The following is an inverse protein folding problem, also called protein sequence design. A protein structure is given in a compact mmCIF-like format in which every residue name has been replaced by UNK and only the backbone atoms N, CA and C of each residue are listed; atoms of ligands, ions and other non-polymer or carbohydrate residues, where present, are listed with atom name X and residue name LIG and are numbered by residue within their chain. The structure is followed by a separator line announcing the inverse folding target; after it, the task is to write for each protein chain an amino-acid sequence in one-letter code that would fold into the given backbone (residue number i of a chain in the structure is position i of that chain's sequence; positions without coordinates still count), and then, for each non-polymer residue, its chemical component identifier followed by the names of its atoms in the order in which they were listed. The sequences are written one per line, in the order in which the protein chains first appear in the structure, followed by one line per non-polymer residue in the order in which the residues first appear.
data_IF_294897386985
#
_entry.id   IF_294897386985
#
_cell.length_a   1.000
_cell.length_b   1.000
_cell.length_c   1.000
_cell.angle_alpha   90.00
_cell.angle_beta   90.00
_cell.angle_gamma   90.00
#
_symmetry.space_group_name_H-M   'P 1'
#
loop_
_entity.id
_entity.type
_entity.pdbx_description
1 polymer ?
#
# COMPACT_ATOMS: atom_id res chain seq x y z
N UNK A 1 8.14 -101.36 -2.55
CA UNK A 1 7.95 -100.41 -3.60
C UNK A 1 7.38 -99.41 -3.30
N UNK A 2 7.89 -98.35 -3.09
CA UNK A 2 7.05 -96.74 -2.95
C UNK A 2 7.59 -96.06 -3.78
N UNK A 3 7.35 -95.02 -4.59
CA UNK A 3 7.83 -93.81 -4.68
C UNK A 3 6.93 -92.62 -4.40
N UNK A 4 8.17 -91.80 -4.11
CA UNK A 4 7.71 -90.56 -4.47
C UNK A 4 7.22 -89.38 -3.76
N UNK A 5 7.59 -88.83 -2.81
CA UNK A 5 7.50 -87.07 -2.49
C UNK A 5 8.29 -86.56 -3.15
N UNK A 6 7.61 -85.49 -4.05
CA UNK A 6 7.91 -84.83 -4.95
C UNK A 6 7.34 -83.02 -4.40
N UNK A 7 8.12 -82.49 -3.42
CA UNK A 7 8.63 -81.09 -3.95
C UNK A 7 7.01 -79.94 -4.20
N UNK A 8 6.00 -79.39 -3.28
CA UNK A 8 6.16 -78.00 -3.59
C UNK A 8 6.47 -76.92 -2.77
N UNK A 9 7.74 -76.40 -3.91
CA UNK A 9 8.63 -75.81 -3.20
C UNK A 9 9.22 -74.51 -4.01
N UNK A 10 8.03 -74.25 -5.00
CA UNK A 10 8.37 -73.08 -6.13
C UNK A 10 7.51 -72.15 -6.26
N UNK A 11 6.28 -72.25 -5.47
CA UNK A 11 5.72 -70.58 -5.32
C UNK A 11 5.55 -69.46 -4.52
N UNK A 12 6.36 -69.71 -3.36
CA UNK A 12 6.57 -68.46 -2.78
C UNK A 12 7.61 -67.60 -2.78
N UNK A 13 8.23 -67.60 -4.05
CA UNK A 13 9.20 -66.55 -4.01
C UNK A 13 8.91 -65.04 -4.90
N UNK A 14 7.80 -65.32 -5.55
CA UNK A 14 7.16 -64.48 -6.74
C UNK A 14 6.38 -63.30 -5.98
N UNK A 15 5.83 -63.36 -4.78
CA UNK A 15 4.97 -62.52 -4.18
C UNK A 15 5.82 -61.37 -3.58
N UNK A 16 7.03 -61.99 -2.81
CA UNK A 16 7.69 -60.58 -2.14
C UNK A 16 8.56 -59.42 -3.30
N UNK A 17 8.57 -59.88 -4.52
CA UNK A 17 9.35 -59.34 -5.03
C UNK A 17 8.39 -58.22 -5.86
N UNK A 18 7.18 -58.62 -5.98
CA UNK A 18 5.93 -57.32 -6.50
C UNK A 18 5.70 -56.41 -5.03
N UNK A 19 5.99 -57.07 -4.19
CA UNK A 19 5.18 -56.05 -2.88
C UNK A 19 6.34 -55.33 -2.88
N UNK A 20 7.63 -55.37 -2.81
CA UNK A 20 8.74 -54.49 -2.98
C UNK A 20 8.95 -53.56 -4.18
N UNK A 21 8.33 -53.75 -5.41
CA UNK A 21 8.64 -52.74 -6.14
C UNK A 21 7.42 -52.05 -6.01
N UNK A 22 6.13 -52.42 -5.80
CA UNK A 22 4.51 -51.34 -5.51
C UNK A 22 4.85 -50.25 -4.28
N UNK A 23 5.84 -50.51 -3.09
CA UNK A 23 5.95 -49.71 -2.19
C UNK A 23 7.21 -48.84 -2.69
N UNK A 24 8.50 -49.19 -3.56
CA UNK A 24 9.31 -48.24 -4.12
C UNK A 24 8.59 -47.31 -5.07
N UNK A 25 7.20 -47.62 -5.75
CA UNK A 25 6.43 -47.00 -7.09
C UNK A 25 5.30 -45.76 -6.11
N UNK A 26 5.12 -46.24 -4.66
CA UNK A 26 4.77 -45.62 -4.21
C UNK A 26 5.40 -44.33 -3.32
N UNK A 27 6.69 -44.67 -2.62
CA UNK A 27 7.48 -43.50 -2.49
C UNK A 27 7.91 -42.60 -3.22
N UNK A 28 8.36 -43.36 -4.70
CA UNK A 28 8.65 -42.48 -5.70
C UNK A 28 7.39 -40.89 -5.85
N UNK A 29 6.03 -41.81 -5.97
CA UNK A 29 4.96 -40.85 -6.14
C UNK A 29 4.83 -39.95 -5.14
N UNK A 30 4.78 -40.50 -3.90
CA UNK A 30 4.69 -39.13 -2.86
C UNK A 30 6.29 -38.39 -2.92
N UNK A 31 6.93 -39.12 -2.97
CA UNK A 31 8.47 -37.61 -3.42
C UNK A 31 7.89 -36.74 -4.26
N UNK A 32 7.72 -37.19 -5.76
CA UNK A 32 7.23 -36.26 -6.24
C UNK A 32 6.27 -35.41 -6.13
N UNK A 33 5.07 -35.28 -5.74
CA UNK A 33 4.25 -35.38 -4.82
C UNK A 33 4.50 -34.08 -3.64
N UNK A 34 5.12 -34.75 -3.48
CA UNK A 34 6.20 -33.78 -2.10
C UNK A 34 6.93 -32.71 -2.90
N UNK A 35 7.61 -32.79 -4.06
CA UNK A 35 8.43 -32.20 -4.51
C UNK A 35 7.71 -30.92 -5.22
N UNK A 36 6.57 -30.87 -5.84
CA UNK A 36 5.44 -30.47 -6.70
C UNK A 36 4.93 -29.13 -5.60
N UNK A 37 4.36 -29.69 -4.48
CA UNK A 37 4.19 -29.05 -3.46
C UNK A 37 4.90 -28.20 -3.31
N UNK A 38 6.29 -28.16 -2.66
CA UNK A 38 6.91 -27.49 -2.50
C UNK A 38 7.57 -26.59 -3.52
N UNK A 39 7.65 -26.78 -4.87
CA UNK A 39 7.88 -26.12 -5.93
C UNK A 39 6.59 -25.19 -6.30
N UNK A 40 5.72 -25.53 -5.97
CA UNK A 40 4.44 -24.51 -6.14
C UNK A 40 4.49 -23.52 -5.12
N UNK A 41 5.04 -23.95 -3.88
CA UNK A 41 4.81 -22.79 -2.76
C UNK A 41 5.78 -22.17 -2.93
N UNK A 42 6.82 -22.65 -2.98
CA UNK A 42 8.08 -21.57 -3.63
C UNK A 42 8.22 -20.65 -4.87
N UNK A 43 7.27 -20.97 -5.65
CA UNK A 43 7.35 -19.98 -6.73
C UNK A 43 5.89 -18.94 -6.02
N UNK A 44 5.11 -19.24 -5.39
CA UNK A 44 3.78 -18.42 -5.16
C UNK A 44 4.07 -17.29 -3.96
N UNK A 45 5.32 -17.81 -2.88
CA UNK A 45 6.17 -16.55 -2.35
C UNK A 45 7.16 -15.59 -3.03
N UNK A 46 7.92 -16.58 -4.09
CA UNK A 46 8.83 -15.92 -4.87
C UNK A 46 8.05 -14.50 -5.70
N UNK A 47 6.73 -14.89 -6.08
CA UNK A 47 5.82 -13.79 -6.87
C UNK A 47 5.48 -13.17 -6.12
N UNK A 48 5.20 -13.32 -4.95
CA UNK A 48 4.68 -11.99 -3.89
C UNK A 48 5.81 -11.35 -3.40
N UNK A 49 6.83 -12.12 -3.46
CA UNK A 49 7.67 -10.94 -2.99
C UNK A 49 8.58 -10.04 -4.20
N UNK A 50 8.88 -10.40 -5.58
CA UNK A 50 8.90 -9.97 -6.52
C UNK A 50 8.17 -8.88 -7.21
N UNK A 51 6.64 -8.83 -6.52
CA UNK A 51 5.76 -8.00 -6.87
C UNK A 51 5.76 -6.76 -5.97
N UNK A 52 6.05 -6.89 -4.93
CA UNK A 52 6.72 -6.04 -3.56
C UNK A 52 8.05 -5.17 -4.09
N UNK A 53 9.02 -5.77 -4.25
CA UNK A 53 10.11 -5.14 -5.13
C UNK A 53 10.13 -3.93 -6.42
N UNK A 54 8.90 -4.75 -7.31
CA UNK A 54 8.58 -4.07 -8.44
C UNK A 54 7.83 -2.85 -7.86
N UNK A 55 6.43 -2.99 -7.24
CA UNK A 55 6.14 -1.62 -6.88
C UNK A 55 6.36 -1.35 -5.84
N UNK A 56 7.40 -1.25 -4.85
CA UNK A 56 8.29 -0.51 -4.22
C UNK A 56 9.29 0.24 -4.85
N UNK A 57 9.97 0.06 -6.29
CA UNK A 57 10.69 0.57 -7.15
C UNK A 57 10.23 1.50 -7.86
N UNK A 58 8.58 0.99 -8.51
CA UNK A 58 7.79 1.84 -8.95
C UNK A 58 7.45 3.85 -7.65
N UNK A 59 7.39 3.25 -7.10
CA UNK A 59 6.89 4.28 -5.93
C UNK A 59 8.09 4.94 -5.76
N UNK A 60 9.60 4.47 -5.24
CA UNK A 60 10.84 5.23 -4.97
C UNK A 60 10.57 6.48 -6.05
N UNK A 61 10.93 5.60 -7.81
CA UNK A 61 10.84 6.48 -8.75
C UNK A 61 9.87 8.04 -8.65
N UNK A 62 8.66 7.58 -8.63
CA UNK A 62 7.65 8.29 -8.47
C UNK A 62 7.48 9.50 -7.36
N UNK A 63 8.66 9.39 -6.17
CA UNK A 63 9.34 9.72 -5.03
C UNK A 63 9.88 11.06 -5.59
N UNK A 64 11.17 10.19 -6.24
CA UNK A 64 12.08 11.34 -6.76
C UNK A 64 11.90 11.90 -7.80
N UNK A 65 11.15 11.89 -8.24
CA UNK A 65 10.15 13.01 -9.68
C UNK A 65 9.47 13.77 -8.94
N UNK A 66 8.42 13.73 -7.78
CA UNK A 66 7.63 14.49 -6.78
C UNK A 66 8.74 15.40 -6.11
N UNK A 67 10.05 14.60 -5.76
CA UNK A 67 10.68 15.72 -4.67
C UNK A 67 11.29 16.21 -5.75
N UNK A 68 11.73 16.33 -6.94
CA UNK A 68 13.27 17.08 -7.88
C UNK A 68 11.87 18.29 -8.43
N UNK A 69 10.39 17.49 -8.38
CA UNK A 69 9.71 19.25 -9.12
C UNK A 69 9.19 19.91 -7.52
N UNK A 70 9.08 19.83 -6.30
CA UNK A 70 8.83 20.44 -5.82
C UNK A 70 10.11 21.57 -5.44
N UNK A 71 11.52 20.66 -5.89
CA UNK A 71 12.80 21.99 -5.71
C UNK A 71 12.70 22.64 -7.19
N UNK A 72 12.30 22.18 -8.02
CA UNK A 72 11.65 23.40 -9.75
C UNK A 72 11.68 24.61 -9.22
N UNK A 73 9.93 24.87 -8.57
CA UNK A 73 9.98 26.39 -8.22
C UNK A 73 10.75 27.19 -7.26
N UNK A 74 11.27 26.33 -6.27
CA UNK A 74 12.16 27.14 -5.37
C UNK A 74 13.69 27.53 -6.05
N UNK A 75 14.28 26.65 -6.71
CA UNK A 75 15.44 27.27 -7.78
C UNK A 75 14.90 28.58 -9.09
N UNK A 76 13.90 28.08 -9.37
CA UNK A 76 13.35 29.30 -10.06
C UNK A 76 12.91 30.66 -9.50
N UNK A 77 12.57 30.89 -8.27
CA UNK A 77 12.07 32.08 -7.40
C UNK A 77 13.58 32.45 -7.08
N UNK A 78 14.75 31.74 -6.52
CA UNK A 78 16.11 32.43 -6.07
C UNK A 78 16.28 32.81 -7.53
N UNK A 79 16.39 31.92 -8.79
CA UNK A 79 17.11 32.78 -9.82
C UNK A 79 16.53 34.11 -10.57
N UNK A 80 15.34 34.60 -9.99
CA UNK A 80 14.30 35.27 -10.73
C UNK A 80 14.69 36.82 -9.62
N UNK A 81 15.06 36.66 -8.20
CA UNK A 81 15.47 37.21 -6.98
C UNK A 81 16.57 37.62 -7.46
N UNK A 82 17.87 36.25 -7.91
CA UNK A 82 19.01 37.24 -8.22
C UNK A 82 19.49 37.90 -9.82
N UNK A 83 18.14 37.63 -10.54
CA UNK A 83 18.45 38.18 -11.55
C UNK A 83 17.78 39.83 -11.20
N UNK A 84 16.69 40.12 -10.39
CA UNK A 84 16.23 41.32 -10.37
C UNK A 84 17.30 41.58 -9.43
N UNK A 85 17.61 41.57 -7.89
CA UNK A 85 19.07 42.42 -7.81
C UNK A 85 20.40 42.68 -8.38
N UNK A 86 20.66 41.83 -9.53
CA UNK A 86 21.82 42.34 -10.40
C UNK A 86 20.90 43.66 -11.35
N UNK A 87 19.73 43.40 -11.98
CA UNK A 87 19.18 43.94 -12.78
C UNK A 87 19.05 45.55 -11.89
N UNK A 88 18.37 45.65 -10.61
CA UNK A 88 18.57 47.14 -9.22
C UNK A 88 19.72 47.26 -9.32
N UNK A 89 21.40 46.76 -9.34
CA UNK A 89 22.23 46.96 -9.06
C UNK A 89 23.02 47.67 -10.21
N UNK A 90 22.35 47.75 -11.65
CA UNK A 90 22.71 48.21 -12.60
C UNK A 90 22.14 49.87 -12.85
N UNK A 91 20.35 49.16 -12.33
CA UNK A 91 19.59 50.90 -12.10
C UNK A 91 20.34 51.63 -11.66
N UNK A 92 21.03 51.34 -10.62
CA UNK A 92 21.67 52.43 -9.31
C UNK A 92 23.03 52.89 -9.57
N UNK A 93 23.78 52.07 -10.31
CA UNK A 93 25.05 52.34 -11.45
C UNK A 93 25.14 53.11 -12.60
N UNK A 94 23.61 53.66 -12.98
CA UNK A 94 23.36 54.61 -14.04
C UNK A 94 22.81 55.77 -13.72
N UNK A 95 22.42 55.97 -12.14
CA UNK A 95 21.46 56.92 -11.55
C UNK A 95 22.24 58.18 -11.48
N UNK A 96 23.92 58.61 -11.82
CA UNK A 96 24.40 59.75 -11.77
C UNK A 96 24.72 60.57 -13.03
N UNK A 97 23.16 61.30 -13.22
CA UNK A 97 23.24 62.28 -14.27
C UNK A 97 21.97 63.13 -14.12
N UNK A 98 22.45 64.75 -13.99
CA UNK A 98 21.20 65.14 -13.71
C UNK A 98 19.77 65.90 -14.11
N UNK A 99 19.00 66.11 -13.30
CA UNK A 99 17.77 66.29 -13.06
C UNK A 99 17.56 67.50 -14.10
N UNK A 100 16.68 66.86 -15.34
CA UNK A 100 15.97 67.90 -16.09
C UNK A 100 14.25 67.81 -16.23
N UNK A 101 13.38 68.68 -15.53
CA UNK A 101 12.18 68.44 -15.26
C UNK A 101 11.33 68.75 -16.47
N UNK A 102 10.54 68.60 -16.74
CA UNK A 102 8.93 68.75 -17.16
C UNK A 102 7.60 68.63 -16.49
N UNK A 103 6.67 68.75 -15.78
CA UNK A 103 5.69 68.99 -15.86
C UNK A 103 4.68 67.80 -16.47
N UNK A 104 3.78 67.86 -15.64
CA UNK A 104 2.35 68.24 -15.36
C UNK A 104 1.71 67.74 -16.48
N UNK A 105 0.79 66.60 -16.71
CA UNK A 105 -0.51 66.30 -17.06
C UNK A 105 -1.54 65.37 -16.28
N UNK A 106 -2.35 65.49 -15.84
CA UNK A 106 -3.44 64.31 -15.77
C UNK A 106 -4.93 65.15 -16.35
N UNK A 107 -5.44 63.87 -16.85
CA UNK A 107 -7.05 64.05 -16.38
C UNK A 107 -7.84 62.81 -16.10
N UNK A 108 -8.26 62.75 -14.85
CA UNK A 108 -9.63 61.34 -14.80
C UNK A 108 -10.64 61.76 -15.76
N UNK A 109 -11.10 60.28 -15.51
CA UNK A 109 -12.52 60.07 -15.84
C UNK A 109 -12.40 58.67 -16.54
N UNK A 110 -13.71 57.01 -16.14
CA UNK A 110 -14.73 57.36 -15.26
C UNK A 110 -15.33 56.35 -14.75
N UNK A 111 -15.99 56.41 -14.12
CA UNK A 111 -16.37 54.96 -13.37
C UNK A 111 -17.61 54.65 -14.19
N UNK A 112 -17.94 53.52 -14.39
CA UNK A 112 -19.26 52.71 -15.39
C UNK A 112 -18.87 51.12 -14.37
N UNK A 113 -20.12 51.14 -13.91
CA UNK A 113 -21.10 49.74 -13.10
C UNK A 113 -21.57 48.66 -14.10
N UNK A 114 -21.07 47.85 -13.09
CA UNK A 114 -22.11 46.35 -13.12
C UNK A 114 -23.43 46.62 -14.14
N UNK A 115 -24.34 45.34 -14.87
CA UNK A 115 -25.06 44.47 -14.04
C UNK A 115 -24.69 43.38 -14.38
N UNK A 116 -25.37 42.29 -13.57
CA UNK A 116 -25.67 41.07 -13.32
C UNK A 116 -26.33 39.86 -14.59
N UNK A 117 -25.40 39.03 -14.77
CA UNK A 117 -26.15 38.16 -15.12
C UNK A 117 -25.95 36.80 -14.64
N UNK A 118 -27.87 36.27 -14.24
CA UNK A 118 -27.49 34.97 -13.66
C UNK A 118 -27.20 33.86 -13.94
N UNK A 119 -27.19 32.72 -12.99
CA UNK A 119 -26.64 31.17 -13.25
C UNK A 119 -27.86 30.59 -13.77
N UNK A 120 -27.71 29.31 -14.90
CA UNK A 120 -28.10 28.58 -15.10
C UNK A 120 -28.19 27.40 -13.91
N UNK A 121 -29.24 26.85 -13.46
CA UNK A 121 -29.47 25.44 -13.03
C UNK A 121 -28.89 24.63 -14.07
N UNK A 122 -27.74 23.79 -13.57
CA UNK A 122 -27.64 22.15 -14.15
C UNK A 122 -29.01 21.36 -13.50
N UNK A 123 -29.13 20.35 -14.07
CA UNK A 123 -30.10 18.97 -13.78
C UNK A 123 -29.40 18.08 -13.04
N UNK A 124 -29.40 17.55 -12.18
CA UNK A 124 -28.74 16.35 -11.58
C UNK A 124 -28.52 15.50 -12.43
N UNK A 125 -26.98 15.07 -12.70
CA UNK A 125 -26.36 14.13 -12.73
C UNK A 125 -25.64 13.15 -12.06
N UNK A 126 -27.27 12.41 -11.69
CA UNK A 126 -26.63 10.92 -11.62
C UNK A 126 -25.36 10.81 -11.76
N UNK A 127 -24.29 10.18 -10.53
CA UNK A 127 -23.05 9.86 -10.67
C UNK A 127 -23.14 8.14 -10.79
N UNK A 128 -23.23 7.98 -12.08
CA UNK A 128 -22.36 6.62 -12.80
C UNK A 128 -20.78 6.80 -11.91
N UNK A 129 -20.97 5.98 -10.79
CA UNK A 129 -19.52 5.79 -10.16
C UNK A 129 -18.98 4.71 -11.55
N UNK A 130 -18.45 5.49 -12.58
CA UNK A 130 -17.31 5.20 -13.09
C UNK A 130 -16.01 4.69 -12.52
N UNK A 131 -16.03 3.22 -12.16
CA UNK A 131 -14.57 2.18 -11.33
C UNK A 131 -13.62 2.83 -12.54
N UNK A 132 -13.05 3.84 -11.89
CA UNK A 132 -11.53 4.31 -12.57
C UNK A 132 -11.10 2.93 -12.60
N UNK A 133 -10.16 2.44 -13.70
CA UNK A 133 -9.54 1.42 -14.09
C UNK A 133 -8.44 1.53 -12.72
N UNK A 134 -8.81 0.29 -11.94
CA UNK A 134 -7.48 -0.17 -10.83
C UNK A 134 -6.11 0.54 -11.58
N UNK A 135 -5.52 1.82 -11.03
CA UNK A 135 -4.30 1.89 -11.47
C UNK A 135 -3.61 0.74 -10.03
N UNK A 136 -2.80 0.27 -10.78
CA UNK A 136 -1.93 -0.74 -10.50
C UNK A 136 -0.74 -0.07 -9.80
N UNK A 137 -0.90 0.80 -8.96
CA UNK A 137 -0.10 2.15 -8.60
C UNK A 137 -0.52 2.40 -7.24
N UNK A 138 0.95 1.57 -6.63
CA UNK A 138 1.01 2.15 -4.53
C UNK A 138 0.23 3.21 -3.85
N UNK A 139 0.01 2.93 -3.30
CA UNK A 139 -0.87 4.44 -2.39
C UNK A 139 0.45 4.46 -1.53
N UNK A 140 1.55 3.74 -1.24
CA UNK A 140 2.41 4.18 -0.14
C UNK A 140 2.99 2.61 0.59
N UNK A 141 3.65 2.99 1.30
CA UNK A 141 3.77 1.61 1.85
C UNK A 141 3.84 1.53 3.62
N UNK A 142 3.61 0.79 4.20
CA UNK A 142 3.31 0.54 5.65
C UNK A 142 4.64 -0.20 6.57
N UNK A 143 5.13 0.44 7.44
CA UNK A 143 5.94 -0.50 8.43
C UNK A 143 5.65 -0.47 9.73
N UNK A 144 6.00 -1.72 10.78
CA UNK A 144 6.10 -1.90 12.09
C UNK A 144 7.31 -2.59 12.40
N UNK A 145 8.77 -1.91 12.55
CA UNK A 145 10.20 -2.34 12.55
C UNK A 145 9.93 -3.03 13.54
N UNK A 146 9.52 -3.29 14.97
CA UNK A 146 9.67 -3.85 15.86
C UNK A 146 9.05 -5.49 15.66
N UNK A 147 8.28 -5.46 15.23
CA UNK A 147 7.75 -6.70 14.58
C UNK A 147 8.05 -7.14 12.80
N UNK A 148 9.27 -6.66 12.10
CA UNK A 148 9.57 -7.02 11.01
C UNK A 148 8.22 -6.66 9.83
N UNK A 149 7.27 -5.72 10.35
CA UNK A 149 6.17 -5.60 9.04
C UNK A 149 7.00 -4.81 8.32
N UNK A 150 6.69 -5.11 7.30
CA UNK A 150 6.84 -4.13 5.74
C UNK A 150 5.98 -4.66 4.20
N UNK A 151 5.23 -3.48 3.92
CA UNK A 151 4.25 -3.86 2.73
C UNK A 151 3.95 -2.93 2.23
N UNK A 152 3.66 -3.16 0.88
CA UNK A 152 3.31 -1.75 -0.30
C UNK A 152 1.74 -1.89 -0.07
N UNK A 153 1.02 -0.65 -0.15
CA UNK A 153 -0.38 -0.38 0.36
C UNK A 153 -0.68 -0.17 -1.25
N UNK A 154 -2.17 -0.77 -1.70
CA UNK A 154 -2.51 -0.62 -2.90
C UNK A 154 -4.18 -0.27 -2.59
N UNK A 155 -5.02 0.08 -3.68
CA UNK A 155 -6.18 0.36 -3.35
C UNK A 155 -7.08 -0.93 -3.32
N UNK A 156 -7.84 -1.19 -2.59
CA UNK A 156 -9.16 -1.91 -2.38
C UNK A 156 -9.07 -3.13 -1.50
N UNK A 157 -9.63 -4.46 -1.92
CA UNK A 157 -9.25 -5.33 -0.82
C UNK A 157 -9.68 -6.88 -2.12
N UNK A 158 -9.91 -6.09 -3.13
CA UNK A 158 -9.76 -7.67 -4.34
C UNK A 158 -8.79 -8.54 -3.56
N UNK A 159 -9.02 -9.99 -4.22
CA UNK A 159 -8.37 -10.85 -4.00
C UNK A 159 -6.79 -10.88 -4.92
N UNK A 160 -6.52 -10.32 -5.78
CA UNK A 160 -5.32 -9.90 -6.76
C UNK A 160 -4.53 -8.90 -5.22
N UNK A 161 -5.30 -8.12 -5.10
CA UNK A 161 -4.34 -7.14 -4.20
C UNK A 161 -3.97 -8.00 -3.15
N UNK A 162 -5.07 -8.43 -1.94
CA UNK A 162 -5.07 -8.96 -1.03
C UNK A 162 -3.94 -9.83 -1.40
N UNK A 163 -3.77 -10.60 -2.17
CA UNK A 163 -2.74 -11.65 -2.39
C UNK A 163 -0.90 -11.18 -2.33
N UNK A 164 -0.79 -10.27 -2.67
CA UNK A 164 0.40 -9.41 -3.16
C UNK A 164 0.53 -7.31 -2.68
N UNK A 165 -0.01 -7.47 -1.38
CA UNK A 165 -0.34 -5.71 -0.74
C UNK A 165 -0.92 -5.82 0.49
N UNK A 166 -0.87 -5.30 0.92
CA UNK A 166 -2.06 -4.46 2.76
C UNK A 166 -2.74 -3.77 1.38
N UNK A 167 -4.35 -3.97 1.27
CA UNK A 167 -5.19 -2.97 0.77
C UNK A 167 -5.90 -2.12 1.71
N UNK A 168 -6.22 -0.52 1.04
CA UNK A 168 -7.03 0.17 1.55
C UNK A 168 -8.60 -0.65 1.62
N UNK A 169 -8.69 0.21 2.43
CA UNK A 169 -10.21 -0.22 2.74
C UNK A 169 -11.00 1.02 1.88
N UNK A 170 -11.94 0.82 0.75
CA UNK A 170 -12.61 1.28 0.17
C UNK A 170 -13.82 2.38 1.10
N UNK A 171 -13.63 3.35 1.15
CA UNK A 171 -14.92 4.65 1.69
C UNK A 171 -14.17 5.15 2.51
N UNK A 172 -12.44 4.68 3.60
CA UNK A 172 -12.05 5.35 4.30
C UNK A 172 -11.05 6.23 3.66
N UNK A 173 -10.45 6.96 4.49
CA UNK A 173 -9.67 8.46 4.12
C UNK A 173 -8.36 7.55 3.37
N UNK A 174 -7.90 8.17 2.82
CA UNK A 174 -6.55 7.89 1.73
C UNK A 174 -5.12 7.34 2.59
N UNK A 175 -4.45 6.76 2.43
CA UNK A 175 -3.57 6.67 3.46
C UNK A 175 -2.82 8.12 3.85
N UNK A 176 -2.38 8.28 4.96
CA UNK A 176 -1.81 9.91 5.10
C UNK A 176 -3.21 11.05 5.39
N UNK A 177 -4.10 10.79 4.69
CA UNK A 177 -4.73 11.78 5.04
C UNK A 177 -5.58 11.81 6.49
N UNK A 178 -6.25 12.88 6.86
CA UNK A 178 -7.21 13.33 8.28
C UNK A 178 -8.36 12.34 8.50
N UNK A 179 -8.42 11.52 9.15
CA UNK A 179 -9.85 10.89 9.69
C UNK A 179 -9.33 9.20 9.97
N UNK A 180 -10.14 8.55 9.72
CA UNK A 180 -9.67 6.76 10.04
C UNK A 180 -9.47 6.36 8.89
N UNK A 181 -8.33 5.96 8.63
CA UNK A 181 -7.86 5.62 7.46
C UNK A 181 -7.85 4.05 7.62
N UNK A 182 -8.37 2.90 6.98
CA UNK A 182 -8.71 1.26 7.15
C UNK A 182 -7.48 0.83 6.02
N UNK A 183 -6.70 -0.49 6.52
CA UNK A 183 -5.98 -0.89 5.97
C UNK A 183 -5.91 -2.04 6.53
N UNK A 184 -6.14 -3.21 5.23
CA UNK A 184 -6.54 -4.56 5.46
C UNK A 184 -5.54 -5.69 5.01
N UNK A 185 -4.94 -6.46 5.45
CA UNK A 185 -4.59 -8.17 5.26
C UNK A 185 -4.88 -9.30 5.22
N UNK A 186 -4.27 -10.45 4.73
CA UNK A 186 -4.46 -11.74 5.24
C UNK A 186 -3.59 -12.26 6.64
N UNK A 187 -4.05 -12.75 7.45
CA UNK A 187 -3.59 -12.77 9.17
C UNK A 187 -2.09 -13.78 8.65
N UNK A 188 -2.22 -14.95 7.43
CA UNK A 188 -1.22 -15.77 7.41
C UNK A 188 0.02 -14.91 6.96
N UNK A 189 -0.25 -13.57 5.73
CA UNK A 189 0.61 -12.71 5.21
C UNK A 189 1.27 -12.18 5.63
N UNK A 190 0.82 -10.85 4.76
CA UNK A 190 1.10 -8.95 5.02
C UNK A 190 1.25 -9.06 6.97
N UNK A 191 0.14 -9.09 7.69
CA UNK A 191 -0.71 -9.30 8.65
C UNK A 191 -0.24 -10.73 9.57
N UNK A 192 0.73 -11.47 9.56
CA UNK A 192 1.21 -12.33 10.27
C UNK A 192 1.70 -11.58 11.30
N UNK A 193 3.01 -10.69 10.92
CA UNK A 193 3.63 -10.11 12.54
C UNK A 193 2.72 -9.62 13.33
N UNK A 194 1.01 -9.01 13.09
CA UNK A 194 0.57 -8.47 13.81
C UNK A 194 -0.24 -9.26 15.20
N UNK A 195 0.15 -10.46 14.86
CA UNK A 195 0.14 -11.35 16.40
C UNK A 195 1.77 -10.87 17.64
N UNK A 196 2.45 -10.11 16.84
CA UNK A 196 2.93 -9.58 18.16
C UNK A 196 2.88 -8.42 18.63
N UNK A 197 2.60 -7.22 17.74
CA UNK A 197 1.90 -6.11 17.91
C UNK A 197 1.50 -5.74 19.40
N UNK A 198 1.77 -4.17 19.76
CA UNK A 198 2.11 -4.07 21.06
C UNK A 198 1.20 -2.77 21.28
N UNK A 199 1.00 -2.54 22.25
CA UNK A 199 0.57 -0.63 22.33
C UNK A 199 1.12 0.04 22.79
N UNK A 200 1.71 0.91 22.15
CA UNK A 200 3.08 1.91 21.98
C UNK A 200 3.81 1.70 20.70
N UNK A 201 3.92 0.50 19.71
CA UNK A 201 4.47 0.82 18.69
C UNK A 201 3.69 1.37 17.59
N UNK A 202 5.15 1.70 17.03
CA UNK A 202 5.24 2.81 15.64
C UNK A 202 4.86 1.94 14.68
N UNK A 203 4.28 2.62 14.13
CA UNK A 203 3.46 2.38 12.41
C UNK A 203 4.24 3.66 11.40
N UNK A 204 4.70 3.47 10.86
CA UNK A 204 5.39 4.62 9.42
C UNK A 204 4.39 3.88 8.32
N UNK A 205 3.88 5.18 8.26
CA UNK A 205 2.91 5.18 6.48
C UNK A 205 3.69 5.96 5.72
N UNK A 206 4.23 5.16 4.41
CA UNK A 206 4.71 6.19 3.69
C UNK A 206 4.16 6.87 2.52
N UNK A 207 3.58 7.68 2.30
CA UNK A 207 2.99 8.12 1.28
C UNK A 207 4.19 9.01 -0.10
N UNK A 208 3.67 9.69 -1.78
CA UNK A 208 4.08 10.56 -2.21
C UNK A 208 4.02 11.56 -1.51
N UNK A 209 2.86 11.60 -0.47
CA UNK A 209 2.56 13.22 0.11
C UNK A 209 3.26 13.46 1.50
N UNK A 210 3.80 12.16 1.53
CA UNK A 210 5.22 12.41 2.90
C UNK A 210 4.87 11.01 3.70
N UNK A 211 5.25 11.15 4.87
CA UNK A 211 5.80 10.08 6.03
C UNK A 211 4.70 10.78 6.81
N UNK A 212 3.93 9.90 7.76
CA UNK A 212 2.70 9.64 8.71
C UNK A 212 3.31 8.98 9.91
N UNK A 213 3.33 8.99 11.47
CA UNK A 213 4.26 8.02 12.39
C UNK A 213 2.98 8.09 13.31
N UNK A 214 2.05 6.81 13.12
CA UNK A 214 1.43 6.75 14.41
C UNK A 214 2.03 5.33 15.25
N UNK A 215 0.85 5.92 16.95
CA UNK A 215 1.33 4.85 17.78
C UNK A 215 0.29 4.10 17.98
N UNK A 216 0.15 3.07 18.18
CA UNK A 216 -0.79 1.94 18.25
C UNK A 216 -1.42 2.29 20.37
N UNK A 217 -2.50 2.29 20.35
CA UNK A 217 -3.50 3.11 21.65
C UNK A 217 -4.51 1.71 21.92
N UNK A 218 -4.51 0.94 20.62
CA UNK A 218 -5.98 -0.31 21.02
C UNK A 218 -5.26 -1.72 20.43
N UNK A 219 -5.92 -2.35 20.81
CA UNK A 219 -6.01 -4.10 20.26
C UNK A 219 -7.31 -4.34 20.57
N UNK A 220 -7.97 -5.24 20.04
CA UNK A 220 -9.05 -5.64 20.04
C UNK A 220 -9.69 -6.43 19.15
N UNK A 221 -10.52 -7.32 19.56
CA UNK A 221 -11.42 -8.57 18.89
C UNK A 221 -12.54 -8.29 18.59
N UNK A 222 -12.87 -8.04 17.45
CA UNK A 222 -14.44 -8.05 17.51
C UNK A 222 -15.07 -8.73 16.02
N UNK A 223 -16.43 -9.36 15.89
CA UNK A 223 -17.33 -9.58 14.72
C UNK A 223 -16.72 -9.06 13.72
N UNK A 224 -16.96 -9.90 12.49
CA UNK A 224 -16.72 -9.31 10.86
C UNK A 224 -17.61 -8.78 10.98
N UNK A 225 -19.26 -8.45 10.97
CA UNK A 225 -20.14 -7.32 11.14
C UNK A 225 -19.82 -6.33 11.78
N UNK A 226 -18.60 -5.91 12.37
CA UNK A 226 -18.55 -4.93 13.31
C UNK A 226 -17.52 -3.88 12.47
N UNK A 227 -18.34 -3.14 11.87
CA UNK A 227 -17.98 -1.62 10.88
C UNK A 227 -18.07 -0.56 11.60
N UNK A 228 -18.24 -0.36 12.82
CA UNK A 228 -17.79 0.88 13.48
C UNK A 228 -17.18 1.23 13.73
N UNK A 229 -15.83 0.17 13.77
CA UNK A 229 -14.28 0.04 13.67
C UNK A 229 -13.55 1.05 12.80
N UNK A 230 -14.37 1.05 11.64
CA UNK A 230 -14.04 1.95 10.51
C UNK A 230 -14.75 3.72 10.54
N UNK A 231 -15.24 3.67 11.19
CA UNK A 231 -16.28 5.10 11.62
C UNK A 231 -15.17 6.09 11.34
N UNK A 232 -15.06 7.21 10.87
CA UNK A 232 -14.59 8.12 10.61
C UNK A 232 -14.21 8.95 12.04
N UNK A 233 -13.41 9.73 11.98
CA UNK A 233 -12.73 10.21 13.19
C UNK A 233 -12.97 11.62 13.07
N UNK A 234 -12.68 12.65 13.85
CA UNK A 234 -11.81 13.84 13.79
C UNK A 234 -10.26 13.57 13.90
N UNK A 235 -10.09 13.00 14.59
CA UNK A 235 -8.81 12.75 14.99
C UNK A 235 -8.05 11.89 13.70
N UNK A 236 -6.85 11.99 13.38
CA UNK A 236 -6.12 11.32 12.19
C UNK A 236 -5.70 9.98 12.96
N UNK A 237 -6.19 8.65 12.58
CA UNK A 237 -6.24 7.20 13.19
C UNK A 237 -6.18 6.22 11.60
N UNK A 238 -5.57 5.20 12.19
CA UNK A 238 -5.14 4.56 10.78
C UNK A 238 -5.63 2.71 11.71
N UNK A 239 -6.45 2.15 11.27
CA UNK A 239 -7.26 1.34 11.84
C UNK A 239 -6.42 -0.19 10.55
N UNK A 240 -5.65 -1.12 11.13
CA UNK A 240 -5.41 -2.85 10.31
C UNK A 240 -5.88 -3.81 10.83
N UNK A 241 -6.83 -3.82 10.30
CA UNK A 241 -7.36 -4.92 10.02
C UNK A 241 -7.40 -6.40 9.09
N UNK A 242 -7.54 -7.73 10.19
CA UNK A 242 -7.38 -9.15 9.75
C UNK A 242 -7.87 -9.76 10.84
N UNK A 243 -8.10 -10.53 10.08
CA UNK A 243 -8.60 -12.28 10.68
C UNK A 243 -7.89 -12.91 11.35
N UNK A 244 -8.66 -13.10 12.59
CA UNK A 244 -8.59 -13.89 13.95
C UNK A 244 -9.49 -15.00 14.18
N UNK A 245 -8.88 -15.80 14.79
CA UNK A 245 -7.08 -16.15 15.53
C UNK A 245 -6.17 -15.92 14.18
N UNK A 246 -5.02 -16.08 14.70
CA UNK A 246 -3.77 -16.12 14.21
C UNK A 246 -3.40 -17.54 13.93
N UNK A 247 -3.79 -18.48 14.25
CA UNK A 247 -3.07 -19.46 14.04
C UNK A 247 -5.08 -21.04 13.76
N UNK A 248 -5.53 -20.12 13.04
CA UNK A 248 -6.98 -20.83 12.89
C UNK A 248 -6.75 -21.00 11.12
N UNK A 249 -7.18 -22.41 11.35
CA UNK A 249 -7.20 -23.43 9.68
C UNK A 249 -8.88 -23.01 9.38
N UNK A 250 -9.14 -22.65 7.94
CA UNK A 250 -10.45 -22.44 7.70
C UNK A 250 -11.14 -20.79 7.95
N UNK A 251 -12.33 -20.55 7.76
CA UNK A 251 -13.14 -19.03 7.75
C UNK A 251 -13.03 -18.65 9.17
N UNK A 252 -12.20 -17.25 8.97
CA UNK A 252 -11.82 -16.67 10.65
C UNK A 252 -13.09 -16.05 11.07
N UNK A 253 -13.89 -16.94 12.60
CA UNK A 253 -14.92 -15.87 12.99
C UNK A 253 -14.63 -14.47 13.25
N UNK A 254 -13.42 -14.20 13.63
CA UNK A 254 -13.29 -12.82 13.78
C UNK A 254 -12.38 -11.88 13.19
N UNK A 255 -12.28 -10.56 13.82
CA UNK A 255 -11.41 -9.65 13.23
C UNK A 255 -11.02 -9.34 14.08
N UNK A 256 -9.03 -8.97 14.13
CA UNK A 256 -8.29 -8.56 14.81
C UNK A 256 -7.95 -7.10 14.41
N UNK A 257 -8.07 -6.61 15.26
CA UNK A 257 -7.85 -5.01 15.34
C UNK A 257 -6.85 -4.01 15.71
N UNK A 258 -6.13 -3.46 15.33
CA UNK A 258 -5.09 -2.64 15.70
C UNK A 258 -5.33 -1.13 15.09
N UNK A 259 -5.86 -0.34 16.27
CA UNK A 259 -6.22 1.38 16.53
C UNK A 259 -5.10 1.91 16.86
N UNK A 260 -4.16 2.99 15.96
CA UNK A 260 -2.93 3.61 16.16
C UNK A 260 -3.54 5.18 15.83
N UNK A 261 -2.90 5.78 16.71
CA UNK A 261 -3.41 7.69 16.59
C UNK A 261 -2.34 8.22 15.77
N UNK A 262 -2.15 8.87 15.37
CA UNK A 262 -0.93 10.03 14.26
C UNK A 262 -0.15 10.45 15.53
N UNK A 263 0.78 10.57 15.19
CA UNK A 263 1.75 11.28 16.11
C UNK A 263 2.63 12.66 15.34
N UNK A 264 1.60 13.60 15.97
CA UNK A 264 1.94 15.44 15.67
C UNK A 264 3.63 15.04 16.41
N UNK A 265 4.42 15.95 15.43
CA UNK A 265 6.29 15.97 15.45
C UNK A 265 5.74 17.41 16.48
#
# INVERSE_FOLDING_TARGET
MNPATQSATGARRSASWRRSSILRWGQIFFLIIGVLALSYYAYAMLEAKLYQVYQARQFQRAQQVRSAEQLRPTQQSQKAEADFRAANARVESTANLPAVGLLADSPNADLEQSPGESAPEQPGTTAVQASAPAIDFPLGRIEIHRIGLEAMIMEGLGEKTLRHAVGHIPGTPAPGQSGNVGLAAHRDTFFRPLRNVRKGDEIIVTTLDGVSRYRVELLSVVEPENVDVLKNTLDTVLTLVTCYPFHFIGPAPRRFIVRARKITN
#
